data_IF_613613720854
#
_entry.id   IF_613613720854
#
_cell.length_a   1.000
_cell.length_b   1.000
_cell.length_c   1.000
_cell.angle_alpha   90.00
_cell.angle_beta   90.00
_cell.angle_gamma   90.00
#
_symmetry.space_group_name_H-M   'P 1'
#
loop_
_entity.id
_entity.type
_entity.pdbx_description
1 polymer ?
#
# COMPACT_ATOMS: atom_id res chain seq x y z
N UNK A 1 -12.24 11.13 -14.59
CA UNK A 1 -10.19 11.44 -14.63
C UNK A 1 -9.94 12.13 -13.17
N UNK A 2 -8.76 12.07 -12.77
CA UNK A 2 -8.48 12.40 -11.29
C UNK A 2 -8.19 13.71 -11.17
N UNK A 3 -9.28 14.70 -11.63
CA UNK A 3 -9.12 16.56 -11.49
C UNK A 3 -8.45 16.99 -10.69
N UNK A 4 -8.68 16.04 -9.22
CA UNK A 4 -7.77 17.11 -8.20
C UNK A 4 -6.29 16.82 -8.76
N UNK A 5 -6.04 15.22 -8.95
CA UNK A 5 -4.46 14.98 -8.95
C UNK A 5 -4.08 15.85 -10.37
N UNK A 6 -4.72 16.40 -11.32
CA UNK A 6 -4.28 16.78 -12.61
C UNK A 6 -4.09 18.43 -11.92
N UNK A 7 -4.79 19.00 -11.35
CA UNK A 7 -4.55 20.20 -10.49
C UNK A 7 -3.76 20.42 -9.66
N UNK A 8 -3.33 19.64 -9.00
CA UNK A 8 -1.84 19.49 -7.94
C UNK A 8 -0.69 19.50 -8.43
N UNK A 9 -1.07 18.46 -9.76
CA UNK A 9 0.30 18.85 -10.59
C UNK A 9 0.33 19.66 -11.27
N UNK A 10 0.23 20.40 -11.74
CA UNK A 10 -0.14 21.60 -12.57
C UNK A 10 0.42 23.07 -11.49
N UNK A 11 -0.22 23.00 -10.45
CA UNK A 11 0.20 23.42 -9.21
C UNK A 11 2.01 22.99 -8.34
N UNK A 12 2.15 22.07 -9.11
CA UNK A 12 3.86 21.52 -8.79
C UNK A 12 4.36 22.00 -9.67
N UNK A 13 4.03 21.73 -10.82
CA UNK A 13 4.90 22.51 -12.18
C UNK A 13 4.94 24.50 -12.03
N UNK A 14 3.75 24.75 -11.40
CA UNK A 14 3.97 26.11 -11.13
C UNK A 14 4.90 26.72 -10.29
N UNK A 15 4.38 25.81 -9.04
CA UNK A 15 5.16 26.07 -8.04
C UNK A 15 7.63 25.96 -8.39
N UNK A 16 7.70 24.83 -9.34
CA UNK A 16 8.86 24.57 -9.89
C UNK A 16 9.39 25.85 -10.63
N UNK A 17 8.76 26.90 -11.23
CA UNK A 17 9.09 27.64 -11.94
C UNK A 17 9.11 28.74 -11.33
N UNK A 18 8.30 29.03 -10.14
CA UNK A 18 8.37 30.38 -9.74
C UNK A 18 10.32 30.85 -8.74
N UNK A 19 10.79 32.09 -8.84
CA UNK A 19 11.45 32.45 -8.56
C UNK A 19 11.57 33.05 -7.15
N UNK A 20 10.59 33.22 -6.68
CA UNK A 20 10.12 33.89 -5.15
C UNK A 20 9.95 32.42 -4.16
N UNK A 21 10.52 32.31 -2.99
CA UNK A 21 10.40 31.27 -2.15
C UNK A 21 9.06 31.19 -1.55
N UNK A 22 8.50 32.57 -1.73
CA UNK A 22 6.97 32.57 -1.25
C UNK A 22 5.71 32.11 -1.86
N UNK A 23 5.98 31.88 -3.12
CA UNK A 23 5.02 31.50 -4.69
C UNK A 23 5.09 30.40 -4.48
N UNK A 24 6.82 29.74 -4.60
CA UNK A 24 6.94 28.18 -4.28
C UNK A 24 6.39 27.82 -3.43
N UNK A 25 6.17 28.11 -2.31
CA UNK A 25 5.56 27.14 -1.12
C UNK A 25 3.85 27.53 -1.76
N UNK A 26 3.29 28.89 -2.04
CA UNK A 26 2.34 29.10 -1.87
C UNK A 26 1.18 27.45 -2.94
N UNK A 27 2.00 27.67 -4.02
CA UNK A 27 1.66 26.31 -5.12
C UNK A 27 1.98 25.09 -4.70
N UNK A 28 2.88 24.99 -3.61
CA UNK A 28 3.40 23.30 -3.23
C UNK A 28 1.87 23.26 -2.27
N UNK A 29 1.72 24.50 -0.90
CA UNK A 29 0.59 24.37 0.07
C UNK A 29 -0.99 23.86 -1.00
N UNK A 30 -0.99 24.65 -2.25
CA UNK A 30 -2.11 24.78 -2.99
C UNK A 30 -2.68 23.45 -3.53
N UNK A 31 -1.14 22.60 -4.10
CA UNK A 31 -0.94 21.20 -4.36
C UNK A 31 -1.37 20.25 -3.51
N UNK A 32 -0.92 20.28 -2.29
CA UNK A 32 -1.28 19.56 -1.41
C UNK A 32 -2.56 19.41 -0.41
N UNK A 33 -3.81 20.55 -0.30
CA UNK A 33 -4.72 20.32 -0.42
C UNK A 33 -5.56 19.89 -1.36
N UNK A 34 -5.30 20.26 -2.37
CA UNK A 34 -6.33 19.75 -3.39
C UNK A 34 -5.98 18.22 -3.45
N UNK A 35 -5.24 17.83 -3.20
CA UNK A 35 -4.54 16.40 -3.77
C UNK A 35 -5.13 15.34 -2.21
N UNK A 36 -5.28 15.80 -0.93
CA UNK A 36 -5.57 15.69 0.21
C UNK A 36 -7.30 15.91 0.44
N UNK A 37 -8.08 16.50 -0.76
CA UNK A 37 -9.66 16.66 -0.65
C UNK A 37 -10.17 15.20 -0.95
N UNK A 38 -11.24 14.27 0.15
CA UNK A 38 -11.79 13.98 -0.19
C UNK A 38 -13.10 13.83 -0.84
N UNK A 39 -13.11 14.87 -1.69
CA UNK A 39 -14.28 15.36 -2.64
C UNK A 39 -13.92 15.55 -3.94
N UNK A 40 -14.64 15.39 -4.94
CA UNK A 40 -13.86 16.04 -6.15
C UNK A 40 -13.75 17.71 -6.11
N UNK A 41 -12.96 18.28 -6.89
CA UNK A 41 -12.85 19.65 -6.44
C UNK A 41 -13.95 20.08 -7.34
N UNK A 42 -14.13 19.75 -8.02
CA UNK A 42 -16.08 20.17 -8.98
C UNK A 42 -17.29 20.65 -7.79
N UNK A 43 -17.26 19.85 -6.60
CA UNK A 43 -17.72 19.55 -5.57
C UNK A 43 -17.69 21.04 -4.70
N UNK A 44 -16.81 21.96 -5.06
CA UNK A 44 -16.26 23.31 -4.36
C UNK A 44 -16.87 24.15 -5.05
N UNK A 45 -17.36 23.96 -6.66
CA UNK A 45 -17.83 24.74 -7.75
C UNK A 45 -19.16 25.48 -6.77
N UNK A 46 -19.16 27.13 -6.87
CA UNK A 46 -20.49 27.46 -6.46
C UNK A 46 -21.43 27.90 -8.11
N UNK A 47 -22.62 28.20 -8.04
CA UNK A 47 -23.48 28.66 -8.95
C UNK A 47 -22.83 29.96 -9.66
N UNK A 48 -22.50 30.85 -8.88
CA UNK A 48 -21.63 32.10 -9.60
C UNK A 48 -20.41 31.76 -10.46
N UNK A 49 -20.11 30.46 -10.02
CA UNK A 49 -18.80 30.14 -10.91
C UNK A 49 -17.47 30.25 -9.68
N UNK A 50 -17.79 31.01 -8.72
CA UNK A 50 -16.72 30.93 -7.86
C UNK A 50 -16.28 30.05 -6.85
N UNK A 51 -15.15 29.61 -6.33
CA UNK A 51 -14.91 28.23 -5.41
C UNK A 51 -15.08 28.43 -4.17
N UNK A 52 -15.85 27.71 -3.98
CA UNK A 52 -16.03 27.74 -1.96
C UNK A 52 -14.67 28.00 -1.58
N UNK A 53 -14.76 28.18 0.00
CA UNK A 53 -12.91 28.85 0.67
C UNK A 53 -12.84 27.07 0.89
N UNK A 54 -11.13 26.93 0.22
CA UNK A 54 -10.62 25.80 0.81
C UNK A 54 -9.05 26.00 1.44
N UNK A 55 -8.88 26.07 2.40
CA UNK A 55 -7.59 26.10 2.94
C UNK A 55 -6.45 26.40 2.18
N UNK A 56 -5.31 27.12 2.26
CA UNK A 56 -4.07 27.27 1.35
C UNK A 56 -4.27 27.54 0.10
N UNK A 57 -5.81 27.66 -0.36
CA UNK A 57 -6.01 28.22 -1.79
C UNK A 57 -6.43 29.79 -1.74
N UNK A 58 -5.26 29.85 -2.23
CA UNK A 58 -5.15 31.32 -2.82
C UNK A 58 -5.66 32.14 -4.18
N UNK A 59 -5.73 33.43 -4.62
CA UNK A 59 -6.21 33.57 -5.41
C UNK A 59 -5.84 33.20 -7.29
N UNK A 60 -4.60 32.88 -7.17
CA UNK A 60 -3.61 32.68 -8.39
C UNK A 60 -3.75 31.31 -8.54
N UNK A 61 -3.90 30.34 -7.24
CA UNK A 61 -4.24 28.74 -7.57
C UNK A 61 -5.82 28.53 -7.78
N UNK A 62 -7.02 29.61 -7.25
CA UNK A 62 -7.96 29.52 -7.43
C UNK A 62 -8.30 29.74 -9.35
N UNK A 63 -7.76 30.54 -9.73
CA UNK A 63 -7.28 30.58 -11.18
C UNK A 63 -7.54 29.78 -12.31
N UNK A 64 -6.25 28.89 -11.52
CA UNK A 64 -5.86 27.46 -12.15
C UNK A 64 -6.81 26.99 -11.78
N UNK A 65 -7.10 26.87 -10.72
CA UNK A 65 -8.97 25.19 -10.77
C UNK A 65 -9.50 25.82 -11.55
N UNK A 66 -10.67 27.10 -11.76
CA UNK A 66 -10.93 27.57 -12.43
C UNK A 66 -10.92 27.24 -13.79
N UNK A 67 -9.66 27.39 -14.51
CA UNK A 67 -9.21 27.14 -15.62
C UNK A 67 -8.83 25.76 -15.92
N UNK A 68 -9.05 24.97 -15.11
CA UNK A 68 -8.68 23.46 -15.43
C UNK A 68 -10.11 23.06 -15.62
N UNK A 69 -10.97 23.66 -14.47
CA UNK A 69 -12.51 23.53 -14.44
C UNK A 69 -13.23 23.17 -15.74
N UNK A 70 -12.82 24.15 -16.64
CA UNK A 70 -13.34 25.24 -17.53
C UNK A 70 -13.39 24.50 -18.93
N UNK A 71 -11.58 24.00 -18.89
CA UNK A 71 -10.81 24.19 -20.17
C UNK A 71 -10.51 22.14 -20.51
N UNK A 72 -10.48 21.72 -18.85
CA UNK A 72 -10.02 20.31 -18.99
C UNK A 72 -8.17 21.05 -18.73
N UNK A 73 -7.74 21.80 -19.03
CA UNK A 73 -6.10 22.26 -19.05
C UNK A 73 -5.84 23.76 -18.55
N UNK A 74 -4.80 24.41 -18.27
CA UNK A 74 -4.47 25.37 -17.84
C UNK A 74 -2.97 25.90 -19.10
N UNK A 75 -3.84 26.61 -19.80
CA UNK A 75 -2.90 27.30 -20.21
C UNK A 75 -1.79 28.45 -19.76
N UNK A 76 -2.38 29.09 -18.39
CA UNK A 76 -1.21 29.95 -17.51
C UNK A 76 -0.46 28.97 -17.00
N UNK A 77 -0.52 28.03 -16.78
CA UNK A 77 0.58 27.02 -16.21
C UNK A 77 1.27 26.98 -17.52
N UNK A 78 0.90 26.14 -18.47
CA UNK A 78 2.54 26.18 -19.48
C UNK A 78 2.79 27.61 -20.56
N UNK A 79 1.87 28.40 -20.33
CA UNK A 79 2.69 29.62 -20.54
C UNK A 79 3.82 30.04 -19.49
N UNK A 80 3.58 29.78 -18.28
CA UNK A 80 4.66 30.35 -17.35
C UNK A 80 5.98 29.00 -17.18
N UNK A 81 5.31 27.64 -17.72
CA UNK A 81 6.22 26.88 -18.14
C UNK A 81 7.78 27.55 -19.11
N UNK A 82 6.72 27.75 -20.02
CA UNK A 82 7.57 27.69 -21.09
C UNK A 82 8.57 29.70 -21.29
N UNK A 83 8.19 30.51 -20.96
CA UNK A 83 8.69 31.44 -20.03
C UNK A 83 9.91 31.30 -19.58
N UNK A 84 9.54 30.27 -18.39
CA UNK A 84 11.10 29.92 -17.42
C UNK A 84 11.97 29.36 -18.01
N UNK A 85 11.78 28.91 -19.63
CA UNK A 85 13.08 28.08 -20.23
C UNK A 85 13.01 26.64 -19.09
N UNK A 86 12.10 26.17 -18.36
CA UNK A 86 12.49 24.88 -17.70
C UNK A 86 11.19 24.03 -17.85
N UNK A 87 10.94 23.14 -19.53
CA UNK A 87 10.07 22.60 -19.91
C UNK A 87 10.45 21.21 -19.94
N UNK A 88 12.17 21.19 -20.33
CA UNK A 88 12.23 19.52 -19.96
C UNK A 88 12.60 19.01 -18.47
N UNK A 89 12.75 19.76 -17.24
CA UNK A 89 13.01 19.40 -16.21
C UNK A 89 11.32 19.58 -15.07
N UNK A 90 10.43 20.31 -16.05
CA UNK A 90 9.05 19.90 -15.16
C UNK A 90 8.75 18.77 -15.95
N UNK A 91 8.88 18.14 -17.25
CA UNK A 91 8.13 17.26 -18.18
C UNK A 91 8.68 15.77 -17.07
N UNK A 92 10.47 15.54 -17.27
CA UNK A 92 10.89 14.85 -16.05
C UNK A 92 10.18 14.84 -14.55
N UNK A 93 9.38 15.84 -14.12
CA UNK A 93 9.02 15.61 -12.63
C UNK A 93 7.71 15.21 -12.61
N UNK A 94 7.06 15.65 -14.47
CA UNK A 94 5.84 14.87 -13.95
C UNK A 94 5.27 13.66 -14.14
N UNK A 95 6.65 12.57 -14.89
CA UNK A 95 6.73 11.55 -14.69
C UNK A 95 7.12 10.75 -13.44
N UNK A 96 7.18 11.93 -12.27
CA UNK A 96 7.35 11.23 -10.77
C UNK A 96 6.15 11.23 -10.53
N UNK A 97 4.99 11.79 -10.70
CA UNK A 97 3.81 12.17 -10.28
C UNK A 97 2.48 10.92 -11.08
N UNK A 98 3.08 10.74 -12.05
CA UNK A 98 1.73 9.40 -12.66
C UNK A 98 1.26 8.56 -11.67
N UNK A 99 0.54 8.03 -12.42
CA UNK A 99 -0.62 6.51 -11.61
C UNK A 99 -0.78 6.84 -10.24
N UNK A 100 -0.33 7.95 -9.35
CA UNK A 100 -1.09 8.41 -8.19
C UNK A 100 -2.07 8.56 -8.11
N UNK A 101 -2.90 8.14 -7.00
CA UNK A 101 -4.51 8.32 -6.98
C UNK A 101 -4.69 9.60 -5.58
N UNK A 102 -5.44 11.15 -6.29
CA UNK A 102 -5.64 11.59 -5.41
C UNK A 102 -6.51 11.34 -4.09
N UNK A 103 -6.75 11.79 -2.78
CA UNK A 103 -7.91 11.17 -1.99
C UNK A 103 -8.98 10.87 -2.65
N UNK A 104 -9.60 12.02 -3.17
CA UNK A 104 -11.29 11.96 -4.13
C UNK A 104 -11.16 10.98 -4.44
N UNK A 105 -10.54 10.18 -5.15
CA UNK A 105 -9.95 9.34 -6.45
C UNK A 105 -10.17 8.19 -5.86
N UNK A 106 -9.27 8.24 -4.59
CA UNK A 106 -9.22 7.04 -3.45
C UNK A 106 -10.72 6.44 -2.84
N UNK A 107 -11.51 7.30 -2.33
CA UNK A 107 -13.00 7.73 -2.44
C UNK A 107 -13.91 7.37 -3.11
N UNK A 108 -13.65 7.35 -4.17
CA UNK A 108 -14.74 7.25 -5.51
C UNK A 108 -14.26 5.77 -5.86
N UNK A 109 -13.39 5.52 -5.78
CA UNK A 109 -12.91 3.83 -6.02
C UNK A 109 -12.79 2.75 -4.72
N UNK A 110 -12.97 3.23 -3.25
CA UNK A 110 -13.93 2.76 -2.33
C UNK A 110 -15.32 2.25 -1.96
N UNK A 111 -16.03 3.28 -2.96
CA UNK A 111 -17.09 3.70 -2.83
C UNK A 111 -18.03 2.64 -4.69
N UNK A 112 -17.07 2.43 -5.27
CA UNK A 112 -17.65 1.81 -6.19
C UNK A 112 -17.75 0.67 -6.55
N UNK A 113 -19.36 0.33 -6.37
CA UNK A 113 -20.11 -1.12 -6.20
C UNK A 113 -19.97 -1.81 -7.85
N UNK A 114 -19.41 -1.59 -8.92
CA UNK A 114 -18.86 -1.96 -10.48
C UNK A 114 -18.02 -2.39 -10.19
N UNK A 115 -17.05 -2.03 -9.49
CA UNK A 115 -15.41 -2.75 -9.14
C UNK A 115 -15.65 -4.24 -8.61
N UNK A 116 -15.48 -5.08 -9.47
CA UNK A 116 -15.76 -6.51 -8.73
C UNK A 116 -13.81 -6.80 -7.99
N UNK A 117 -13.93 -6.55 -7.11
CA UNK A 117 -12.50 -6.65 -6.38
C UNK A 117 -12.48 -6.97 -5.07
N UNK A 118 -11.36 -6.80 -4.40
CA UNK A 118 -11.44 -6.72 -2.76
C UNK A 118 -12.20 -5.34 -2.48
N UNK A 119 -12.72 -5.65 -1.27
CA UNK A 119 -13.49 -4.29 -0.04
C UNK A 119 -13.13 -4.31 0.59
N UNK A 120 -13.13 -2.77 1.45
CA UNK A 120 -12.83 -2.82 2.58
C UNK A 120 -13.04 -3.23 3.37
N UNK A 121 -14.75 -3.79 3.79
CA UNK A 121 -14.84 -4.72 4.71
C UNK A 121 -14.19 -5.97 5.01
N UNK A 122 -13.62 -6.65 3.84
CA UNK A 122 -12.97 -7.82 3.46
C UNK A 122 -11.60 -7.55 4.29
N UNK A 123 -11.27 -6.21 4.21
CA UNK A 123 -10.09 -5.80 4.71
C UNK A 123 -9.96 -6.23 7.06
N UNK A 124 -8.89 -7.52 7.15
CA UNK A 124 -8.88 -7.60 8.05
C UNK A 124 -7.63 -7.56 8.78
N UNK A 125 -6.51 -7.07 8.57
CA UNK A 125 -5.45 -6.10 9.19
C UNK A 125 -4.63 -6.07 8.53
N UNK A 126 -3.87 -5.07 8.98
CA UNK A 126 -2.19 -4.71 8.30
C UNK A 126 -0.98 -5.50 8.46
N UNK A 127 -0.34 -5.32 7.67
CA UNK A 127 0.72 -6.25 7.29
C UNK A 127 1.94 -5.41 7.47
N UNK A 128 2.14 -4.02 7.34
CA UNK A 128 3.39 -3.32 7.46
C UNK A 128 2.88 -1.75 8.55
N UNK A 129 3.30 -2.37 9.66
CA UNK A 129 3.55 -0.96 10.45
C UNK A 129 4.57 -0.72 11.13
N UNK A 130 4.97 0.39 11.39
CA UNK A 130 6.40 0.81 12.21
C UNK A 130 5.96 1.43 14.04
N UNK A 131 6.74 0.67 14.75
CA UNK A 131 6.61 1.50 16.42
C UNK A 131 7.66 2.55 16.61
N UNK A 132 7.51 2.35 17.53
CA UNK A 132 8.79 3.38 18.86
C UNK A 132 10.01 2.11 18.89
N UNK A 133 9.98 0.85 18.18
CA UNK A 133 11.09 0.05 18.05
C UNK A 133 12.20 0.47 16.98
N UNK A 134 11.74 0.90 16.10
CA UNK A 134 12.75 1.90 14.73
C UNK A 134 12.13 3.34 14.74
N UNK A 135 10.89 3.39 13.92
CA UNK A 135 11.03 4.95 13.68
C UNK A 135 9.59 5.01 13.50
N UNK A 136 8.96 4.50 13.64
CA UNK A 136 7.47 4.79 14.10
C UNK A 136 6.69 5.49 15.59
N UNK A 137 5.97 6.03 15.64
CA UNK A 137 5.83 6.95 16.89
C UNK A 137 4.59 6.57 18.21
N UNK A 138 4.30 5.13 18.26
CA UNK A 138 3.27 4.42 18.61
C UNK A 138 3.99 3.00 19.78
N UNK A 139 3.18 2.75 20.95
CA UNK A 139 3.72 1.70 21.43
C UNK A 139 3.09 0.60 21.18
N UNK A 140 3.65 -0.66 20.99
CA UNK A 140 2.91 -2.33 20.75
C UNK A 140 1.44 -1.96 21.21
N UNK A 141 0.97 -1.28 22.08
CA UNK A 141 -0.28 -1.48 22.82
C UNK A 141 -1.37 -0.46 22.34
N UNK A 142 -0.79 1.04 21.58
CA UNK A 142 -1.44 1.78 20.68
C UNK A 142 -1.82 0.98 19.31
N UNK A 143 -0.98 0.42 18.71
CA UNK A 143 -1.22 -0.35 17.43
C UNK A 143 -2.47 -1.17 18.04
N UNK A 144 -2.18 -2.01 18.70
CA UNK A 144 -3.39 -3.09 19.37
C UNK A 144 -4.42 -2.52 19.49
N UNK A 145 -4.78 -1.46 20.08
CA UNK A 145 -5.71 -0.51 20.30
C UNK A 145 -6.65 -0.05 18.69
N UNK A 146 -5.98 0.45 18.09
CA UNK A 146 -5.73 1.45 16.71
C UNK A 146 -6.46 0.32 15.85
N UNK A 147 -6.15 -1.20 15.62
CA UNK A 147 -6.23 -1.95 15.02
C UNK A 147 -7.44 -2.41 15.20
N UNK A 148 -7.96 -2.96 16.86
CA UNK A 148 -9.06 -2.69 16.97
C UNK A 148 -10.28 -2.16 16.67
N UNK A 149 -9.90 -0.57 17.11
CA UNK A 149 -11.05 0.56 17.06
C UNK A 149 -11.30 0.61 15.24
N UNK A 150 -10.39 -0.38 14.48
CA UNK A 150 -10.48 -0.66 12.74
C UNK A 150 -11.30 -1.94 12.53
N UNK A 151 -11.73 -2.57 13.83
CA UNK A 151 -12.53 -3.40 13.38
C UNK A 151 -11.29 -4.98 12.64
N UNK A 152 -10.30 -4.44 12.67
CA UNK A 152 -8.91 -5.60 12.40
C UNK A 152 -8.77 -6.70 13.13
N UNK A 153 -8.55 -7.89 13.21
CA UNK A 153 -8.50 -9.07 14.26
C UNK A 153 -6.79 -9.42 13.47
N UNK A 154 -5.88 -8.74 13.35
CA UNK A 154 -4.79 -8.59 13.54
C UNK A 154 -4.01 -6.82 12.96
N UNK A 155 -2.60 -7.25 13.37
CA UNK A 155 -1.49 -5.88 13.12
C UNK A 155 -0.37 -6.87 12.79
N UNK A 156 0.72 -6.68 11.41
CA UNK A 156 2.14 -7.00 11.96
C UNK A 156 2.73 -5.75 12.09
N UNK A 157 3.95 -6.15 13.44
CA UNK A 157 5.02 -4.67 13.49
C UNK A 157 6.15 -5.40 12.77
N UNK A 158 6.61 -4.54 11.92
CA UNK A 158 7.46 -4.80 10.84
C UNK A 158 9.02 -3.57 10.80
N UNK A 159 8.90 -3.59 11.66
CA UNK A 159 10.53 -2.34 12.39
C UNK A 159 11.34 -2.59 11.33
N UNK A 160 11.99 -1.61 11.06
CA UNK A 160 13.28 -1.56 10.08
C UNK A 160 14.06 -2.95 10.56
N UNK A 161 14.75 -3.90 9.93
CA UNK A 161 16.27 -4.16 10.35
C UNK A 161 17.08 -3.49 10.33
N UNK A 162 18.36 -3.99 11.70
CA UNK A 162 19.86 -2.82 11.85
C UNK A 162 20.24 -2.90 10.49
N UNK A 163 20.20 -3.00 9.32
CA UNK A 163 21.15 -2.88 8.03
C UNK A 163 20.32 -1.69 7.28
N UNK A 164 19.90 -0.89 7.69
CA UNK A 164 18.67 0.64 7.51
C UNK A 164 19.11 1.67 8.84
N UNK A 165 20.74 2.06 9.27
CA UNK A 165 20.39 2.93 10.46
C UNK A 165 19.82 4.15 9.90
N UNK A 166 19.80 4.53 8.97
CA UNK A 166 18.69 6.21 8.87
C UNK A 166 17.53 5.89 9.66
N UNK A 167 16.79 4.83 9.44
CA UNK A 167 15.46 4.23 9.87
C UNK A 167 15.42 3.84 11.27
N UNK A 168 16.73 3.78 12.53
CA UNK A 168 17.02 3.49 13.31
C UNK A 168 16.93 1.63 13.34
N UNK A 169 17.04 1.01 12.89
CA UNK A 169 16.97 -0.21 12.69
C UNK A 169 17.00 -1.23 13.87
N UNK A 170 16.48 -2.37 14.07
CA UNK A 170 16.20 -3.03 15.35
C UNK A 170 17.81 -3.95 15.11
N UNK A 171 17.98 -3.94 16.24
CA UNK A 171 18.94 -5.26 16.40
C UNK A 171 18.58 -6.38 17.19
N UNK A 172 19.06 -7.52 16.56
CA UNK A 172 18.48 -8.82 16.95
C UNK A 172 18.05 -8.96 18.39
N UNK A 173 18.90 -8.23 19.47
CA UNK A 173 18.47 -8.49 20.91
C UNK A 173 17.26 -7.44 21.23
N UNK A 174 17.57 -6.28 20.57
CA UNK A 174 15.95 -5.95 20.89
C UNK A 174 15.02 -5.90 20.11
N UNK A 175 14.90 -6.91 19.45
CA UNK A 175 13.81 -7.35 18.37
C UNK A 175 13.45 -9.15 19.49
N UNK A 176 14.47 -9.62 19.79
CA UNK A 176 14.46 -10.73 21.22
C UNK A 176 13.34 -9.66 22.10
N UNK A 177 13.51 -8.56 22.72
CA UNK A 177 12.90 -7.45 23.34
C UNK A 177 11.18 -7.20 23.02
N UNK A 178 11.35 -6.92 21.93
CA UNK A 178 10.14 -6.86 21.60
C UNK A 178 8.78 -7.84 21.43
N UNK A 179 9.78 -8.99 20.67
CA UNK A 179 8.57 -10.13 20.83
C UNK A 179 8.12 -10.68 21.95
N UNK A 180 9.21 -10.37 22.99
CA UNK A 180 8.59 -10.81 24.48
C UNK A 180 7.26 -9.64 24.53
N UNK A 181 7.47 -8.68 24.30
CA UNK A 181 6.51 -7.69 24.62
C UNK A 181 5.00 -7.90 23.49
N UNK A 182 5.52 -8.61 22.62
CA UNK A 182 4.27 -8.63 21.25
C UNK A 182 3.77 -10.35 22.21
N UNK A 183 4.42 -10.97 22.95
CA UNK A 183 3.44 -12.55 23.45
C UNK A 183 2.67 -11.85 24.24
N UNK A 184 3.42 -10.65 25.44
CA UNK A 184 2.53 -10.10 26.68
C UNK A 184 1.04 -9.81 26.42
N UNK A 185 1.00 -9.24 24.65
CA UNK A 185 0.19 -8.48 24.13
C UNK A 185 -0.80 -9.72 23.96
N UNK A 186 -0.26 -10.48 23.19
CA UNK A 186 -0.70 -11.39 22.51
C UNK A 186 -1.85 -12.69 23.54
N UNK A 187 -0.99 -12.35 24.74
CA UNK A 187 -1.64 -13.41 26.05
C UNK A 187 -3.35 -12.48 26.42
N UNK A 188 -2.32 -11.14 26.58
CA UNK A 188 -3.39 -9.91 26.82
C UNK A 188 -4.64 -10.09 26.24
N UNK A 189 -4.36 -9.98 24.99
CA UNK A 189 -5.80 -9.51 23.78
C UNK A 189 -5.96 -11.06 22.93
N UNK A 190 -6.07 -12.33 23.71
CA UNK A 190 -5.94 -13.58 22.86
C UNK A 190 -7.48 -13.51 22.70
N UNK A 191 -7.91 -14.39 21.45
CA UNK A 191 -9.17 -14.09 21.00
C UNK A 191 -9.84 -12.73 20.76
N UNK A 192 -9.46 -11.48 20.46
CA UNK A 192 -9.34 -10.67 20.13
C UNK A 192 -8.76 -10.02 18.75
N UNK A 193 -7.84 -9.76 19.32
CA UNK A 193 -6.40 -9.69 18.53
C UNK A 193 -5.61 -9.98 18.08
N UNK A 194 -4.60 -10.26 17.13
CA UNK A 194 -3.32 -10.64 17.00
C UNK A 194 -2.12 -9.60 16.60
N UNK A 195 -1.26 -9.94 16.95
CA UNK A 195 -0.16 -8.83 17.11
C UNK A 195 0.95 -9.89 16.17
N UNK A 196 1.24 -9.84 15.01
CA UNK A 196 2.46 -10.44 14.65
C UNK A 196 3.87 -10.26 13.86
N UNK A 197 4.49 -10.56 14.66
CA UNK A 197 6.21 -11.01 15.15
C UNK A 197 6.98 -10.72 13.53
N UNK A 198 6.92 -9.28 12.92
CA UNK A 198 7.82 -8.93 11.46
C UNK A 198 8.57 -8.44 11.30
N UNK A 199 9.33 -7.67 10.31
CA UNK A 199 10.45 -7.24 10.09
C UNK A 199 10.54 -6.61 8.84
N UNK A 200 10.80 -5.52 8.43
CA UNK A 200 11.22 -5.11 7.31
C UNK A 200 12.78 -5.29 6.84
N UNK A 201 13.28 -6.09 6.24
CA UNK A 201 14.29 -6.73 5.81
C UNK A 201 14.54 -5.99 4.47
N UNK A 202 15.68 -4.86 4.76
CA UNK A 202 16.34 -4.36 3.25
C UNK A 202 16.91 -5.18 1.81
N UNK A 203 16.53 -4.98 1.00
CA UNK A 203 17.08 -5.74 0.30
C UNK A 203 18.73 -5.33 -0.12
N UNK A 204 19.71 -5.67 -0.73
CA UNK A 204 20.92 -5.11 -0.78
C UNK A 204 21.03 -5.45 -2.16
N UNK A 205 22.56 -4.39 -2.27
CA UNK A 205 22.38 -4.08 -4.18
C UNK A 205 22.47 -5.85 -5.02
N UNK A 206 23.39 -6.85 -4.28
CA UNK A 206 22.91 -8.45 -5.16
C UNK A 206 22.14 -9.32 -4.76
N UNK A 207 20.66 -8.24 -4.01
CA UNK A 207 19.23 -8.82 -3.93
C UNK A 207 18.95 -9.62 -2.84
N UNK A 208 20.42 -9.96 -2.00
CA UNK A 208 20.35 -10.50 -0.64
C UNK A 208 19.78 -9.78 0.64
N UNK A 209 18.47 -10.52 1.26
CA UNK A 209 17.96 -9.54 2.28
C UNK A 209 19.17 -9.22 3.55
N UNK A 210 19.10 -8.06 4.22
CA UNK A 210 20.10 -7.65 4.98
C UNK A 210 19.54 -8.48 6.64
N UNK A 211 19.25 -9.92 6.77
CA UNK A 211 19.46 -10.52 7.71
C UNK A 211 20.07 -12.07 7.30
N UNK A 212 20.29 -12.77 8.17
CA UNK A 212 20.89 -14.10 7.96
C UNK A 212 19.57 -15.36 8.28
N UNK A 213 19.81 -16.54 7.84
CA UNK A 213 18.90 -17.25 7.36
C UNK A 213 18.38 -17.97 9.02
N UNK A 214 19.39 -17.96 10.09
CA UNK A 214 19.03 -18.37 11.34
C UNK A 214 18.23 -17.43 12.07
N UNK A 215 18.26 -16.11 11.99
CA UNK A 215 17.16 -15.02 12.21
C UNK A 215 16.01 -14.63 11.58
N UNK A 216 16.55 -15.35 10.19
CA UNK A 216 14.56 -15.19 9.05
C UNK A 216 14.02 -15.90 9.66
N UNK A 217 14.44 -17.23 10.70
CA UNK A 217 13.88 -18.47 10.82
C UNK A 217 12.77 -17.75 12.25
N UNK A 218 13.41 -16.86 12.70
CA UNK A 218 12.67 -16.66 14.29
C UNK A 218 11.75 -15.02 14.13
N UNK A 219 11.39 -15.01 12.89
CA UNK A 219 10.30 -13.96 12.52
C UNK A 219 9.04 -15.22 11.85
N UNK A 220 7.79 -14.43 12.27
CA UNK A 220 6.41 -14.67 11.69
C UNK A 220 6.35 -14.17 10.30
N UNK A 221 6.86 -12.92 10.39
CA UNK A 221 6.52 -12.16 8.74
C UNK A 221 7.66 -11.43 8.65
N UNK A 222 7.93 -11.12 7.51
CA UNK A 222 9.20 -10.80 6.54
C UNK A 222 8.68 -9.89 5.26
N UNK A 223 8.87 -8.51 5.61
CA UNK A 223 8.67 -7.70 4.22
C UNK A 223 10.02 -7.07 3.69
N UNK A 224 10.47 -7.67 2.73
CA UNK A 224 11.53 -7.31 2.37
C UNK A 224 11.67 -6.20 1.14
N UNK A 225 12.46 -5.18 1.14
CA UNK A 225 12.29 -3.48 0.79
C UNK A 225 13.31 -3.15 -0.02
N UNK A 226 13.44 -2.30 -1.30
CA UNK A 226 14.52 -1.64 -1.56
C UNK A 226 14.71 -0.38 -1.24
N UNK A 227 15.51 -0.43 -0.53
CA UNK A 227 16.15 0.97 0.40
C UNK A 227 17.32 1.82 -0.03
N UNK A 228 18.00 1.07 -1.63
CA UNK A 228 18.74 1.69 -2.02
C UNK A 228 18.89 1.66 -3.88
N UNK A 229 19.65 2.17 -4.57
CA UNK A 229 19.73 2.65 -5.87
C UNK A 229 18.02 2.62 -6.82
N UNK A 230 17.49 3.18 -6.14
CA UNK A 230 16.10 3.78 -6.09
C UNK A 230 15.91 5.09 -7.63
N UNK A 231 17.37 5.47 -7.51
CA UNK A 231 17.54 6.30 -8.62
C UNK A 231 18.15 6.07 -9.78
N UNK A 232 18.59 4.95 -9.43
CA UNK A 232 19.32 4.32 -10.34
C UNK A 232 18.21 3.68 -11.92
N UNK A 233 19.25 3.92 -13.16
CA UNK A 233 18.20 3.56 -14.53
C UNK A 233 18.50 2.27 -14.58
N UNK A 234 19.60 1.72 -13.85
CA UNK A 234 20.22 -0.10 -14.59
C UNK A 234 19.03 -1.15 -14.12
N UNK A 235 18.79 -1.92 -15.02
CA UNK A 235 18.02 -3.08 -14.84
C UNK A 235 18.05 -3.84 -13.26
N UNK A 236 17.66 -4.18 -12.51
CA UNK A 236 17.73 -4.78 -11.37
C UNK A 236 16.38 -5.89 -11.18
N UNK A 237 15.99 -6.09 -12.16
CA UNK A 237 15.54 -7.69 -12.29
C UNK A 237 16.60 -8.68 -11.53
N UNK A 238 17.67 -8.74 -11.92
CA UNK A 238 18.41 -10.00 -10.61
C UNK A 238 18.20 -9.85 -9.30
N UNK A 239 18.05 -8.81 -8.98
CA UNK A 239 18.02 -8.12 -7.67
C UNK A 239 16.66 -8.36 -7.23
N UNK A 240 15.95 -7.97 -7.96
CA UNK A 240 14.75 -8.20 -6.76
C UNK A 240 13.67 -9.90 -6.77
N UNK A 241 14.46 -10.59 -8.29
CA UNK A 241 14.45 -12.21 -8.26
C UNK A 241 15.12 -12.78 -6.66
N UNK A 242 16.32 -11.94 -6.49
CA UNK A 242 16.41 -13.19 -5.50
C UNK A 242 16.88 -12.79 -4.26
N UNK A 243 15.82 -11.55 -4.04
CA UNK A 243 14.78 -10.92 -2.77
C UNK A 243 13.75 -12.41 -2.86
N UNK A 244 12.57 -12.23 -3.60
CA UNK A 244 11.76 -12.86 -3.62
C UNK A 244 12.22 -15.03 -3.50
N UNK A 245 13.33 -15.14 -3.92
CA UNK A 245 13.49 -16.48 -3.77
C UNK A 245 14.18 -16.59 -2.27
N UNK A 246 14.55 -15.71 -1.51
CA UNK A 246 15.17 -15.78 -0.22
C UNK A 246 13.93 -16.73 0.51
N UNK A 247 14.28 -17.54 1.27
CA UNK A 247 13.91 -18.31 2.06
C UNK A 247 13.45 -17.34 3.48
N UNK A 248 11.94 -17.42 4.07
CA UNK A 248 11.64 -16.95 4.65
C UNK A 248 11.03 -15.65 4.43
N UNK A 249 11.32 -15.17 3.46
CA UNK A 249 10.45 -13.91 2.82
C UNK A 249 9.37 -14.07 2.16
N UNK A 250 8.49 -12.71 3.01
CA UNK A 250 6.74 -13.48 2.70
C UNK A 250 6.15 -12.68 1.55
N UNK A 251 6.70 -10.94 1.97
CA UNK A 251 5.79 -9.87 1.22
C UNK A 251 7.04 -9.20 0.16
N UNK A 252 7.06 -9.07 -0.86
CA UNK A 252 8.02 -7.76 -1.66
C UNK A 252 7.17 -6.43 -0.95
N UNK A 253 8.31 -5.81 -0.35
CA UNK A 253 7.83 -4.74 0.15
C UNK A 253 7.48 -3.71 -0.73
N UNK A 254 6.99 -2.60 -0.50
CA UNK A 254 6.77 -1.30 -1.81
C UNK A 254 7.75 -1.71 -3.02
N UNK A 255 7.64 -2.34 -3.49
CA UNK A 255 8.82 -3.10 -4.47
C UNK A 255 9.59 -2.37 -5.39
N UNK A 256 8.93 -0.96 -5.71
CA UNK A 256 9.59 -0.16 -6.72
C UNK A 256 10.63 0.83 -5.91
N UNK A 257 10.27 1.13 -4.67
CA UNK A 257 10.43 2.35 -3.81
C UNK A 257 10.61 3.36 -4.20
N UNK A 258 9.06 3.92 -4.91
CA UNK A 258 8.59 5.15 -5.76
C UNK A 258 8.61 5.72 -4.76
N UNK A 259 8.69 7.39 -5.04
CA UNK A 259 8.29 8.49 -4.43
C UNK A 259 7.86 9.56 -5.30
N UNK A 260 6.42 9.86 -4.62
CA UNK A 260 5.43 11.63 -4.81
C UNK A 260 6.15 12.59 -5.70
N UNK A 261 6.41 12.85 -6.86
CA UNK A 261 7.39 14.08 -7.33
C UNK A 261 8.75 13.83 -6.88
N UNK A 262 9.59 13.12 -6.63
CA UNK A 262 10.83 12.93 -6.06
C UNK A 262 11.89 11.92 -6.90
N UNK A 263 10.99 10.43 -6.67
CA UNK A 263 12.11 9.34 -6.85
C UNK A 263 11.33 8.21 -8.11
N UNK A 264 11.73 7.64 -9.11
CA UNK A 264 11.03 6.78 -9.90
C UNK A 264 10.94 5.32 -9.61
N UNK A 265 11.72 5.02 -8.11
CA UNK A 265 11.68 4.00 -8.17
C UNK A 265 12.77 2.90 -8.86
N UNK A 266 12.95 1.56 -8.65
CA UNK A 266 13.30 0.50 -9.01
C UNK A 266 12.88 0.54 -10.80
N UNK A 267 14.17 0.28 -11.29
CA UNK A 267 13.75 -0.53 -12.83
C UNK A 267 13.82 -1.68 -12.89
N UNK A 268 12.62 -2.42 -12.89
CA UNK A 268 13.03 -3.87 -13.58
C UNK A 268 11.97 -4.07 -14.82
N UNK A 269 12.38 -5.36 -14.97
CA UNK A 269 11.16 -6.75 -15.45
C UNK A 269 10.02 -6.87 -14.67
N UNK A 270 9.42 -6.35 -14.52
CA UNK A 270 8.36 -6.44 -13.60
C UNK A 270 7.85 -7.85 -13.65
N UNK A 271 6.99 -8.54 -14.96
CA UNK A 271 7.05 -9.95 -15.25
C UNK A 271 7.45 -11.06 -14.60
N UNK A 272 8.96 -10.73 -14.92
CA UNK A 272 9.89 -12.06 -14.58
C UNK A 272 9.93 -11.82 -12.99
N UNK A 273 9.74 -10.30 -12.37
CA UNK A 273 9.86 -10.37 -10.74
C UNK A 273 8.40 -11.19 -10.63
N UNK A 274 6.78 -11.05 -10.87
CA UNK A 274 6.11 -11.79 -10.42
C UNK A 274 5.93 -13.05 -10.51
N UNK A 275 6.23 -13.49 -11.65
CA UNK A 275 6.57 -15.02 -11.98
C UNK A 275 7.19 -15.70 -11.23
N UNK A 276 8.56 -14.88 -11.01
CA UNK A 276 8.93 -15.96 -9.30
C UNK A 276 8.83 -15.78 -8.30
N UNK A 277 7.92 -14.45 -7.79
CA UNK A 277 7.04 -14.12 -6.96
C UNK A 277 6.02 -14.91 -6.18
N UNK A 278 5.14 -15.42 -7.84
CA UNK A 278 4.47 -16.53 -7.53
C UNK A 278 5.01 -18.09 -7.29
N UNK A 279 6.15 -18.22 -7.84
CA UNK A 279 6.44 -19.72 -8.07
C UNK A 279 6.76 -19.87 -6.89
N UNK A 280 7.58 -18.68 -6.18
CA UNK A 280 8.12 -18.41 -4.45
C UNK A 280 6.88 -18.71 -3.38
N UNK A 281 5.74 -18.25 -3.88
CA UNK A 281 4.56 -17.91 -3.13
C UNK A 281 5.11 -16.55 -1.78
N UNK A 282 5.56 -15.77 -2.64
CA UNK A 282 5.53 -14.19 -2.13
C UNK A 282 4.73 -13.47 -2.80
N UNK A 283 3.73 -12.55 -1.52
CA UNK A 283 3.11 -11.84 -1.99
C UNK A 283 3.84 -10.37 -2.35
N UNK A 284 3.22 -9.82 -3.40
CA UNK A 284 3.32 -8.28 -3.92
C UNK A 284 2.78 -7.47 -3.29
N UNK A 285 3.36 -6.44 -2.38
CA UNK A 285 2.55 -5.41 -1.69
C UNK A 285 2.02 -4.36 -2.68
N UNK A 286 0.72 -3.57 -2.49
CA UNK A 286 0.60 -2.34 -2.65
C UNK A 286 0.64 -1.51 -1.63
N UNK A 287 1.64 -0.68 -1.08
CA UNK A 287 1.85 -0.14 -0.14
C UNK A 287 0.77 1.27 -0.39
N UNK A 288 -0.22 1.54 0.79
CA UNK A 288 -1.39 2.80 0.91
C UNK A 288 -0.81 3.85 0.78
N UNK A 289 0.68 4.42 1.50
CA UNK A 289 0.87 5.80 1.57
C UNK A 289 1.42 6.66 0.85
N UNK A 290 0.58 7.65 1.03
CA UNK A 290 -0.08 8.66 -0.23
C UNK A 290 1.44 9.10 -0.73
N UNK A 291 2.41 9.42 -0.11
CA UNK A 291 3.42 9.26 -1.00
C UNK A 291 4.26 8.60 -1.83
N UNK A 292 4.24 7.44 -1.55
CA UNK A 292 4.78 5.97 -2.20
C UNK A 292 3.29 5.52 -3.19
N UNK A 293 2.24 4.63 -2.57
CA UNK A 293 1.23 4.33 -3.75
C UNK A 293 2.47 3.12 -4.59
N UNK A 294 2.68 2.06 -3.67
CA UNK A 294 3.37 1.14 -4.82
C UNK A 294 3.38 -0.24 -4.04
N UNK A 295 2.93 -0.84 -4.97
CA UNK A 295 3.11 -0.81 -6.51
C UNK A 295 1.71 -0.17 -7.17
N UNK A 296 1.61 0.82 -8.20
CA UNK A 296 0.41 1.33 -8.56
C UNK A 296 -0.67 0.31 -9.71
N UNK A 297 -1.95 0.82 -9.88
CA UNK A 297 -2.89 0.11 -10.20
C UNK A 297 -2.37 -0.94 -11.54
N UNK A 298 -1.58 -0.02 -12.42
CA UNK A 298 -1.66 -0.97 -13.78
C UNK A 298 -0.64 -2.06 -13.29
N UNK A 299 0.60 -1.82 -12.97
CA UNK A 299 1.59 -2.32 -12.05
C UNK A 299 0.83 -3.71 -11.10
N UNK A 300 0.04 -3.45 -10.54
CA UNK A 300 -0.69 -3.92 -9.80
C UNK A 300 -1.39 -5.23 -10.53
N UNK A 301 -2.07 -4.86 -11.78
CA UNK A 301 -2.93 -5.65 -12.61
C UNK A 301 -2.22 -6.93 -13.04
N UNK A 302 -0.78 -6.64 -13.87
CA UNK A 302 0.27 -7.25 -13.96
C UNK A 302 0.65 -8.81 -12.96
N UNK A 303 0.86 -8.34 -11.71
CA UNK A 303 0.61 -8.97 -10.62
C UNK A 303 -0.07 -10.20 -10.33
N UNK A 304 -1.44 -9.82 -10.50
CA UNK A 304 -2.58 -10.43 -10.37
C UNK A 304 -2.85 -11.08 -11.80
N UNK A 305 -2.12 -11.13 -13.01
CA UNK A 305 -2.52 -11.74 -13.90
C UNK A 305 -1.15 -12.90 -14.08
N UNK A 306 -0.07 -12.29 -13.40
CA UNK A 306 0.39 -13.32 -13.07
C UNK A 306 0.20 -14.63 -12.17
N UNK A 307 -0.80 -13.86 -11.54
CA UNK A 307 -1.34 -14.97 -10.19
C UNK A 307 -0.24 -14.92 -8.59
N UNK A 308 -0.08 -13.85 -8.33
CA UNK A 308 0.79 -13.41 -7.46
C UNK A 308 -0.34 -13.43 -6.64
N UNK A 309 -0.10 -13.81 -5.09
CA UNK A 309 -0.79 -13.31 -3.79
C UNK A 309 -0.51 -11.60 -3.99
N UNK A 310 -1.11 -10.71 -3.31
CA UNK A 310 -1.23 -9.19 -2.93
C UNK A 310 -1.02 -9.05 -1.20
N UNK A 311 -0.59 -8.37 -1.17
CA UNK A 311 -0.47 -7.74 0.13
C UNK A 311 -1.04 -6.28 0.34
N UNK A 312 -1.60 -5.94 0.96
CA UNK A 312 -2.35 -4.75 1.16
C UNK A 312 -2.11 -4.12 2.32
N UNK A 313 -1.81 -2.66 2.43
CA UNK A 313 -1.21 -2.02 3.94
C UNK A 313 -0.63 -0.74 3.79
N UNK A 314 -0.43 -0.11 4.43
CA UNK A 314 -0.54 1.54 5.02
C UNK A 314 0.71 2.30 5.39
N UNK A 315 2.04 1.17 4.75
CA UNK A 315 3.42 2.05 5.73
C UNK A 315 3.35 2.29 6.95
N UNK A 316 2.49 2.21 8.18
CA UNK A 316 2.14 3.32 8.88
C UNK A 316 3.36 3.52 10.12
N UNK A 317 3.72 4.98 9.95
CA UNK A 317 4.30 5.51 11.30
C UNK A 317 3.99 5.92 12.69
N UNK A 318 2.41 6.23 11.98
CA UNK A 318 1.60 6.49 13.15
C UNK A 318 0.02 6.05 12.98
N UNK A 319 -0.42 5.89 14.76
CA UNK A 319 -1.64 4.78 13.95
C UNK A 319 -2.63 5.69 13.68
N UNK A 320 -2.67 7.33 13.25
CA UNK A 320 -3.68 7.56 12.59
C UNK A 320 -3.38 7.45 10.55
N UNK A 321 -2.24 6.88 10.16
CA UNK A 321 -1.38 6.97 9.31
C UNK A 321 -2.07 5.42 8.49
N UNK A 322 -2.59 4.26 9.74
CA UNK A 322 -3.45 2.86 9.07
C UNK A 322 -4.61 3.09 8.76
N UNK A 323 -4.90 4.62 7.92
CA UNK A 323 -6.01 5.07 7.49
C UNK A 323 -5.11 4.92 5.55
N UNK A 324 -4.24 4.98 5.47
CA UNK A 324 -3.99 4.86 4.17
C UNK A 324 -3.82 3.46 3.62
N UNK A 325 -3.89 2.29 4.30
CA UNK A 325 -4.73 1.02 3.62
C UNK A 325 -5.73 1.20 2.66
N UNK A 326 -7.09 2.25 3.19
CA UNK A 326 -7.34 2.95 1.75
C UNK A 326 -7.30 3.31 0.36
N UNK A 327 -5.80 3.56 0.51
CA UNK A 327 -5.43 3.97 -0.74
C UNK A 327 -4.76 2.66 -1.19
N UNK A 328 -4.24 1.53 -0.46
CA UNK A 328 -3.36 0.50 -1.14
C UNK A 328 -5.06 -0.28 -1.76
N UNK A 329 -6.31 -0.62 -0.83
CA UNK A 329 -7.38 -1.22 -1.27
C UNK A 329 -7.99 -0.05 -2.48
N UNK A 330 -7.91 0.86 -2.85
CA UNK A 330 -8.44 1.61 -3.92
C UNK A 330 -7.45 1.13 -5.04
N UNK A 331 -6.15 1.36 -4.84
CA UNK A 331 -5.85 0.57 -6.36
C UNK A 331 -5.66 -1.33 -6.56
N UNK A 332 -6.06 -1.35 -5.42
CA UNK A 332 -6.40 -2.81 -5.57
C UNK A 332 -8.27 -3.04 -6.35
N UNK A 333 -8.63 -2.41 -6.21
CA UNK A 333 -10.18 -2.13 -6.62
C UNK A 333 -9.65 -2.33 -8.43
N UNK A 334 -9.29 -0.55 -8.94
CA UNK A 334 -8.88 -0.43 -10.03
C UNK A 334 -7.88 -1.68 -10.41
N UNK A 335 -7.38 -2.33 -9.97
CA UNK A 335 -6.23 -2.90 -10.75
C UNK A 335 -7.47 -4.69 -11.16
N UNK A 336 -8.52 -4.89 -10.15
CA UNK A 336 -9.50 -5.67 -10.50
C UNK A 336 -9.05 -6.84 -9.67
N UNK A 337 -7.90 -6.57 -8.53
CA UNK A 337 -7.67 -7.96 -7.72
C UNK A 337 -8.75 -8.22 -6.77
N UNK A 338 -8.51 -9.98 -7.11
CA UNK A 338 -10.04 -10.71 -6.52
C UNK A 338 -9.71 -11.08 -5.07
N UNK A 339 -10.61 -10.97 -3.89
CA UNK A 339 -10.40 -10.99 -2.41
C UNK A 339 -9.48 -12.08 -1.95
N UNK A 340 -9.80 -13.40 -2.52
CA UNK A 340 -9.21 -14.35 -2.41
C UNK A 340 -7.59 -14.13 -2.11
N UNK A 341 -7.42 -13.46 -3.22
CA UNK A 341 -5.82 -13.31 -3.58
C UNK A 341 -5.08 -12.46 -2.40
N UNK A 342 -5.90 -11.77 -1.80
CA UNK A 342 -5.40 -10.61 -1.23
C UNK A 342 -5.20 -11.23 0.74
N UNK A 343 -3.78 -11.45 1.29
CA UNK A 343 -3.34 -12.11 2.04
C UNK A 343 -4.55 -11.26 3.42
N UNK A 344 -4.46 -9.80 3.49
CA UNK A 344 -5.17 -9.59 4.30
C UNK A 344 -6.27 -9.36 4.44
N UNK A 345 -7.20 -10.41 3.70
CA UNK A 345 -8.53 -10.59 3.72
C UNK A 345 -8.54 -11.97 4.44
N UNK A 346 -7.88 -12.96 4.83
CA UNK A 346 -7.81 -14.29 5.23
C UNK A 346 -7.99 -14.39 6.39
N UNK A 347 -8.66 -15.02 7.57
CA UNK A 347 -8.79 -15.71 8.89
C UNK A 347 -7.45 -15.67 9.12
N UNK A 348 -6.78 -15.33 9.99
CA UNK A 348 -6.02 -15.09 11.29
C UNK A 348 -4.93 -16.70 10.89
N UNK A 349 -5.70 -17.43 11.15
CA UNK A 349 -5.19 -18.90 11.09
C UNK A 349 -4.51 -19.82 9.27
N UNK A 350 -5.39 -18.69 8.74
CA UNK A 350 -5.09 -19.33 7.20
C UNK A 350 -4.00 -18.35 7.28
N UNK A 351 -3.58 -16.81 7.37
CA UNK A 351 -2.44 -16.46 7.25
C UNK A 351 -0.95 -16.68 8.36
N UNK A 352 -1.65 -17.19 9.25
CA UNK A 352 -0.19 -17.71 10.09
C UNK A 352 0.40 -19.39 9.19
N UNK A 353 -0.82 -19.94 8.81
CA UNK A 353 -0.48 -21.01 8.15
C UNK A 353 0.07 -21.09 6.89
N UNK A 354 0.03 -19.78 6.02
CA UNK A 354 0.73 -19.02 4.76
C UNK A 354 2.25 -19.07 5.31
N UNK A 355 2.21 -17.78 6.05
CA UNK A 355 3.40 -17.68 6.39
C UNK A 355 4.61 -18.69 7.05
N UNK A 356 4.15 -19.36 7.85
CA UNK A 356 4.70 -20.72 8.53
C UNK A 356 5.26 -21.81 7.16
N UNK A 357 4.45 -21.94 6.24
CA UNK A 357 4.94 -23.20 5.32
C UNK A 357 5.49 -22.16 4.05
N UNK A 358 5.75 -21.02 3.94
CA UNK A 358 6.92 -20.13 3.86
C UNK A 358 8.07 -20.38 4.36
N UNK A 359 8.24 -20.27 5.58
CA UNK A 359 9.19 -19.77 6.36
C UNK A 359 9.70 -21.51 6.46
N UNK A 360 9.22 -22.34 6.28
CA UNK A 360 9.51 -24.03 6.15
C UNK A 360 10.07 -24.23 4.79
N UNK A 361 10.14 -23.85 3.52
CA UNK A 361 10.10 -23.88 2.37
C UNK A 361 9.30 -24.70 1.77
N UNK A 362 8.35 -24.88 2.59
CA UNK A 362 6.92 -26.14 1.96
C UNK A 362 6.27 -25.26 0.34
N UNK A 363 6.83 -26.03 -0.56
CA UNK A 363 5.55 -25.40 -1.82
C UNK A 363 4.32 -25.49 -1.63
N UNK A 364 3.49 -24.38 -1.28
CA UNK A 364 2.18 -24.58 -1.43
C UNK A 364 1.71 -24.90 -3.09
N UNK A 365 0.65 -26.21 -2.71
CA UNK A 365 -0.04 -26.62 -4.21
C UNK A 365 -1.37 -25.42 -4.20
N UNK A 366 -1.76 -24.45 -5.44
CA UNK A 366 -2.60 -24.11 -5.87
C UNK A 366 -4.03 -24.63 -5.09
N UNK A 367 -4.49 -25.72 -5.19
CA UNK A 367 -5.82 -26.15 -4.83
C UNK A 367 -5.91 -26.63 -3.35
N UNK A 368 -4.73 -26.23 -2.58
CA UNK A 368 -5.13 -27.02 -1.15
C UNK A 368 -5.58 -25.61 -0.42
N UNK A 369 -6.17 -24.73 -0.84
CA UNK A 369 -6.18 -23.57 0.26
C UNK A 369 -7.85 -23.24 0.06
N UNK A 370 -8.69 -24.14 -1.02
CA UNK A 370 -10.31 -24.18 -1.35
C UNK A 370 -10.85 -25.62 -0.37
N UNK A 371 -10.21 -26.17 0.23
CA UNK A 371 -10.64 -27.52 1.14
C UNK A 371 -11.61 -27.20 2.08
N UNK A 372 -11.40 -26.04 2.87
CA UNK A 372 -11.95 -26.06 4.04
C UNK A 372 -13.24 -24.91 4.43
N UNK A 373 -13.92 -24.43 3.51
CA UNK A 373 -14.91 -23.78 3.29
C UNK A 373 -16.27 -24.36 3.40
N UNK A 374 -16.51 -26.00 3.97
CA UNK A 374 -17.61 -26.37 4.33
C UNK A 374 -18.33 -25.97 5.02
N UNK A 375 -19.24 -25.13 5.57
CA UNK A 375 -19.65 -24.99 7.03
C UNK A 375 -20.45 -27.14 7.06
N UNK A 376 -20.15 -27.42 8.25
CA UNK A 376 -20.79 -28.80 8.44
C UNK A 376 -22.10 -28.51 8.44
N UNK A 377 -23.31 -28.78 7.25
CA UNK A 377 -24.52 -28.79 6.89
C UNK A 377 -25.28 -29.59 8.30
N UNK A 378 -26.32 -28.36 8.52
CA UNK A 378 -27.72 -28.88 9.87
C UNK A 378 -28.32 -29.73 8.92
N UNK A 379 -28.19 -30.96 9.73
CA UNK A 379 -29.36 -31.82 9.12
C UNK A 379 -31.04 -31.43 9.74
N UNK A 380 -31.24 -31.37 9.04
CA UNK A 380 -32.74 -31.35 8.70
C UNK A 380 -33.28 -32.56 8.48
N UNK A 381 -33.91 -33.27 9.69
CA UNK A 381 -34.65 -34.70 9.23
C UNK A 381 -36.09 -34.39 8.65
N UNK A 382 -35.82 -34.58 7.31
CA UNK A 382 -36.99 -35.26 6.60
C UNK A 382 -37.49 -36.09 7.04
N UNK A 383 -38.97 -36.34 7.23
CA UNK A 383 -39.84 -37.50 7.79
C UNK A 383 -40.14 -38.12 6.62
N UNK A 384 -40.39 -39.33 6.29
CA UNK A 384 -40.41 -40.22 5.24
C UNK A 384 -42.78 -40.00 5.73
N UNK A 385 -43.00 -39.46 4.34
CA UNK A 385 -44.47 -39.87 4.35
C UNK A 385 -44.73 -41.08 3.72
N UNK A 386 -45.52 -41.70 4.39
CA UNK A 386 -46.46 -42.97 4.52
C UNK A 386 -47.67 -43.11 4.36
N UNK A 387 -48.30 -42.59 2.85
CA UNK A 387 -49.12 -43.01 2.69
C UNK A 387 -49.15 -44.34 1.87
N UNK A 388 -49.48 -45.43 2.44
CA UNK A 388 -50.09 -46.43 1.83
C UNK A 388 -51.09 -46.56 1.61
N UNK A 389 -51.97 -46.89 0.26
CA UNK A 389 -53.26 -47.14 -0.13
C UNK A 389 -53.27 -48.73 -0.08
N UNK A 390 -54.90 -48.91 -0.16
CA UNK A 390 -55.49 -50.23 -0.19
C UNK A 390 -55.92 -51.25 1.21
N UNK A 391 -57.20 -50.64 1.37
CA UNK A 391 -58.20 -51.42 0.79
C UNK A 391 -60.09 -50.91 1.47
#
# INVERSE_FOLDING_TARGET
MDTNGVIASLLRDLASVQKSTQSKWGYKRAAAAIISLDEPIEAFLQPDGTLKKIPQIGPSSSRVILEVLRTGSSQTVERAIAESGRTGDVEKSRELRGHYLSRAQVVAALRNPKLRAVRRDEYRGDLQMHSVWSDGSQTLEDIVEAGLARGYDYCAVTDHSYGLPIARGVSMTKLFEQHLEIDRLNDRYRGRFRLIKGIEANIRADGSVDMHEAELRQLELVVAAPHSALRSTADQTARMIAAVRTSGVHILGHPRGRMYGSRPGVSADWDKVFEAAKQSGVAIEIDGDPARQDVDYDLAKRAVRAGCFIALDSDAHSTGELRYSETAIAHARLAGVPAESVVNTWPIDRLMQWLSNRSRGVRLKPDSLDADSRVPGSSVRQKPDTTGNVR
#
